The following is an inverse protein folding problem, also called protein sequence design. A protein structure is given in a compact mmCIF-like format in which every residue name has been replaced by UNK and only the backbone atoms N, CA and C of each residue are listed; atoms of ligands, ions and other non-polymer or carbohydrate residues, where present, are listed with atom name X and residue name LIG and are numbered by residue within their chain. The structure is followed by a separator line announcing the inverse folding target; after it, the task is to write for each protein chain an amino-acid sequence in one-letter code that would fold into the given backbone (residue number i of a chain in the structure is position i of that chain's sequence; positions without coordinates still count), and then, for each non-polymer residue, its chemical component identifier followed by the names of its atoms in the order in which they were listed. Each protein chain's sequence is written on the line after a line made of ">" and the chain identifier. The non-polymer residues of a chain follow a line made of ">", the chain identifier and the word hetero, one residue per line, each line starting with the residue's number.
data_IF_282955194735
#
_entry.id   IF_282955194735
#
_cell.length_a   1.000
_cell.length_b   1.000
_cell.length_c   1.000
_cell.angle_alpha   90.00
_cell.angle_beta   90.00
_cell.angle_gamma   90.00
#
_symmetry.space_group_name_H-M   'P 1'
#
loop_
_entity.id
_entity.type
_entity.pdbx_description
1 polymer ?
#
# COMPACT_ATOMS: atom_id res chain seq x y z
N UNK A 1 -8.44 37.18 0.26
CA UNK A 1 -9.07 38.29 1.03
C UNK A 1 -7.88 38.37 2.39
N UNK A 2 -7.87 39.92 2.52
CA UNK A 2 -7.03 40.10 3.55
C UNK A 2 -8.14 40.24 5.06
N UNK A 3 -8.25 39.63 6.10
CA UNK A 3 -8.73 39.52 6.88
C UNK A 3 -8.49 40.84 7.59
N UNK A 4 -9.59 41.44 8.20
CA UNK A 4 -9.09 42.46 9.30
C UNK A 4 -8.13 41.92 10.65
N UNK A 5 -7.89 42.82 11.27
CA UNK A 5 -7.20 42.23 12.68
C UNK A 5 -8.45 42.05 13.99
N UNK A 6 -9.85 42.83 14.03
CA UNK A 6 -10.09 42.48 14.40
C UNK A 6 -11.23 40.59 14.42
N UNK A 7 -11.45 40.27 13.17
CA UNK A 7 -11.41 38.78 12.46
C UNK A 7 -10.23 38.15 13.36
N UNK A 8 -9.41 38.49 13.06
CA UNK A 8 -8.14 37.34 13.66
C UNK A 8 -8.07 37.13 15.16
N UNK A 9 -8.42 38.36 15.84
CA UNK A 9 -8.00 38.51 17.03
C UNK A 9 -9.38 37.65 17.54
N UNK A 10 -10.53 38.05 17.28
CA UNK A 10 -11.91 37.02 17.70
C UNK A 10 -11.72 35.58 17.43
N UNK A 11 -11.19 35.20 16.15
CA UNK A 11 -11.04 33.64 15.80
C UNK A 11 -9.73 32.87 16.59
N UNK A 12 -8.93 33.61 16.84
CA UNK A 12 -7.95 33.30 18.07
C UNK A 12 -8.47 32.84 19.75
N UNK A 13 -8.78 34.32 19.65
CA UNK A 13 -9.67 34.28 21.35
C UNK A 13 -10.87 33.36 21.55
N UNK A 14 -11.54 33.12 20.23
CA UNK A 14 -12.53 31.92 20.09
C UNK A 14 -12.14 30.74 20.38
N UNK A 15 -10.70 30.16 19.61
CA UNK A 15 -10.39 28.87 19.46
C UNK A 15 -9.47 28.95 21.27
N UNK A 16 -8.29 29.89 22.20
CA UNK A 16 -8.34 30.07 23.10
C UNK A 16 -9.07 30.03 24.65
N UNK A 17 -10.12 30.52 24.34
CA UNK A 17 -11.40 30.25 24.62
C UNK A 17 -12.40 28.99 25.37
N UNK A 18 -11.48 28.11 24.30
CA UNK A 18 -11.47 26.25 24.60
C UNK A 18 -13.24 26.16 24.35
N UNK A 19 -13.82 27.00 23.73
CA UNK A 19 -15.15 26.76 22.66
C UNK A 19 -15.13 25.57 21.65
N UNK A 20 -14.43 25.28 20.92
CA UNK A 20 -13.89 24.16 20.03
C UNK A 20 -12.93 24.22 19.15
N UNK A 21 -12.71 22.78 18.36
CA UNK A 21 -11.28 22.88 17.66
C UNK A 21 -11.12 23.48 17.06
N UNK A 22 -9.58 23.55 16.38
CA UNK A 22 -9.28 24.29 15.62
C UNK A 22 -10.14 24.88 13.70
N UNK A 23 -10.42 23.86 13.45
CA UNK A 23 -11.07 22.64 11.97
C UNK A 23 -12.82 23.75 12.45
N UNK A 24 -13.27 23.62 13.93
CA UNK A 24 -14.65 24.09 14.06
C UNK A 24 -14.70 25.46 13.91
N UNK A 25 -13.89 26.11 14.82
CA UNK A 25 -13.14 27.60 14.73
C UNK A 25 -13.39 28.20 13.27
N UNK A 26 -12.44 27.57 12.41
CA UNK A 26 -11.88 27.95 11.28
C UNK A 26 -13.03 27.94 10.32
N UNK A 27 -14.17 27.08 10.53
CA UNK A 27 -15.13 26.89 9.44
C UNK A 27 -16.35 28.44 10.01
N UNK A 28 -16.41 28.09 11.44
CA UNK A 28 -17.27 29.25 12.42
C UNK A 28 -16.80 30.86 11.44
N UNK A 29 -15.67 30.86 11.09
CA UNK A 29 -14.90 32.62 10.76
C UNK A 29 -14.71 32.73 9.28
N UNK A 30 -15.33 31.66 9.01
CA UNK A 30 -15.10 31.38 7.04
C UNK A 30 -13.41 31.18 6.59
N UNK A 31 -12.93 30.81 7.58
CA UNK A 31 -11.07 30.87 7.39
C UNK A 31 -10.51 29.41 7.52
N UNK A 32 -9.29 30.02 6.47
CA UNK A 32 -8.27 28.43 6.22
C UNK A 32 -7.91 27.74 7.74
N UNK A 33 -8.19 26.81 7.97
CA UNK A 33 -7.46 26.39 9.54
C UNK A 33 -6.28 26.63 9.50
N UNK A 34 -5.43 26.57 8.45
CA UNK A 34 -3.67 27.09 8.47
C UNK A 34 -3.64 28.19 8.49
N UNK A 35 -4.05 28.94 8.14
CA UNK A 35 -4.19 30.70 9.05
C UNK A 35 -4.31 30.85 9.98
N UNK A 36 -5.46 30.18 10.56
CA UNK A 36 -5.67 30.09 12.08
C UNK A 36 -4.42 29.24 12.79
N UNK A 37 -3.80 28.20 12.69
CA UNK A 37 -2.87 27.61 13.46
C UNK A 37 -1.99 28.63 13.24
N UNK A 38 -1.71 29.44 12.26
CA UNK A 38 -0.33 30.16 12.10
C UNK A 38 -0.73 31.75 13.13
N UNK A 39 -2.07 32.09 13.10
CA UNK A 39 -2.46 32.75 13.46
C UNK A 39 -2.47 32.85 15.30
N UNK A 40 -2.70 31.50 16.10
CA UNK A 40 -2.35 31.32 17.05
C UNK A 40 -1.24 31.27 17.22
N UNK A 41 -0.23 30.30 16.73
CA UNK A 41 1.34 30.46 17.29
C UNK A 41 1.38 32.00 17.23
N UNK A 42 1.37 33.27 16.19
CA UNK A 42 1.69 34.37 16.30
C UNK A 42 1.83 35.14 17.64
N UNK A 43 0.09 35.00 17.91
CA UNK A 43 -0.53 35.43 18.87
C UNK A 43 0.36 34.52 20.66
N UNK A 44 0.68 33.16 20.79
CA UNK A 44 1.05 32.62 22.09
C UNK A 44 2.48 33.05 21.96
N UNK A 45 3.34 33.57 20.84
CA UNK A 45 4.75 33.53 20.59
C UNK A 45 4.87 35.78 20.87
N UNK A 46 4.21 36.14 20.12
CA UNK A 46 4.42 37.57 20.20
C UNK A 46 3.15 38.68 20.45
N UNK A 47 2.02 37.84 21.05
CA UNK A 47 1.06 38.75 21.91
C UNK A 47 0.36 38.96 20.46
N UNK A 48 -0.94 40.03 20.92
CA UNK A 48 -1.93 40.30 20.31
C UNK A 48 -1.81 41.00 18.71
N UNK A 49 -0.21 42.27 18.93
CA UNK A 49 0.09 43.19 17.95
C UNK A 49 0.63 42.31 16.92
N UNK A 50 1.26 41.12 17.26
CA UNK A 50 1.50 40.35 15.96
C UNK A 50 0.72 39.91 14.90
N UNK A 51 -1.13 39.65 15.22
CA UNK A 51 -1.81 39.61 13.96
C UNK A 51 -2.06 40.79 12.98
N UNK A 52 -1.27 41.85 13.13
CA UNK A 52 -1.53 42.68 12.33
C UNK A 52 0.44 43.16 11.58
N UNK A 53 1.24 42.39 12.28
CA UNK A 53 2.61 42.41 11.06
C UNK A 53 2.18 41.72 9.76
N UNK A 54 3.32 42.84 8.66
CA UNK A 54 2.99 42.76 7.49
C UNK A 54 4.19 41.51 7.22
N UNK A 55 4.32 40.62 6.36
CA UNK A 55 5.37 39.46 6.50
C UNK A 55 6.21 40.75 5.34
N UNK A 56 7.39 39.97 5.44
CA UNK A 56 8.56 40.42 4.62
C UNK A 56 8.07 40.26 3.10
N UNK A 57 8.09 40.77 2.15
CA UNK A 57 7.99 40.53 0.67
C UNK A 57 9.01 39.67 0.11
N UNK A 58 10.38 39.95 0.65
CA UNK A 58 11.50 38.82 0.39
C UNK A 58 12.34 38.65 1.47
N UNK A 59 13.20 37.89 1.44
CA UNK A 59 14.17 37.25 2.72
C UNK A 59 15.23 36.65 1.63
N UNK A 60 16.59 37.65 2.06
CA UNK A 60 17.84 37.48 1.56
C UNK A 60 18.34 36.33 1.85
N UNK A 61 19.12 35.70 0.92
CA UNK A 61 19.95 34.09 1.12
C UNK A 61 20.64 33.54 2.93
N UNK A 62 20.50 35.14 3.24
CA UNK A 62 21.31 34.99 4.53
C UNK A 62 20.09 34.93 5.66
N UNK A 63 19.03 35.29 5.73
CA UNK A 63 17.83 35.40 6.64
C UNK A 63 17.18 34.04 6.30
N UNK A 64 17.27 33.24 4.93
CA UNK A 64 17.01 31.77 5.12
C UNK A 64 17.71 30.55 5.47
N UNK A 65 18.76 30.98 5.30
CA UNK A 65 19.98 30.13 6.22
C UNK A 65 19.75 30.05 7.11
N UNK A 66 19.83 31.43 8.68
CA UNK A 66 19.00 31.69 9.61
C UNK A 66 18.29 30.48 10.33
N UNK A 67 17.06 31.34 9.52
CA UNK A 67 15.85 30.18 9.74
C UNK A 67 15.82 28.57 9.63
N UNK A 68 17.02 28.32 8.66
CA UNK A 68 17.14 26.53 8.22
C UNK A 68 17.77 25.99 9.56
N UNK A 69 19.07 26.68 9.76
CA UNK A 69 19.87 26.26 10.51
C UNK A 69 19.07 26.06 12.05
N UNK A 70 18.05 27.29 12.38
CA UNK A 70 17.60 27.44 13.46
C UNK A 70 16.75 25.94 13.57
N UNK A 71 15.75 25.87 12.56
CA UNK A 71 14.65 24.97 12.56
C UNK A 71 15.90 23.23 12.44
N UNK A 72 16.78 23.23 12.22
CA UNK A 72 17.36 21.90 12.50
C UNK A 72 17.94 21.55 13.69
N UNK A 73 18.11 22.65 14.32
CA UNK A 73 18.82 22.68 16.00
C UNK A 73 17.67 22.48 16.72
N UNK A 74 16.71 23.01 16.56
CA UNK A 74 15.86 23.17 17.79
C UNK A 74 14.74 22.39 17.35
N UNK A 75 14.29 21.74 18.50
CA UNK A 75 12.63 20.44 18.20
C UNK A 75 11.71 21.10 18.31
N UNK A 76 11.86 22.00 17.46
CA UNK A 76 10.11 22.79 17.70
C UNK A 76 9.46 22.67 16.19
N UNK A 77 8.05 22.86 16.69
CA UNK A 77 7.11 22.26 15.52
C UNK A 77 7.49 23.62 14.12
N UNK A 78 7.07 22.70 12.66
CA UNK A 78 7.21 23.50 11.57
C UNK A 78 6.67 25.07 11.28
N UNK A 79 5.28 24.81 12.36
CA UNK A 79 4.34 26.06 12.13
C UNK A 79 4.64 27.04 13.49
N UNK A 80 5.37 26.15 14.16
CA UNK A 80 6.27 27.48 15.13
C UNK A 80 7.16 28.09 14.98
N UNK A 81 8.03 28.02 13.92
CA UNK A 81 9.08 27.99 13.44
C UNK A 81 9.24 29.00 12.81
N UNK A 82 7.85 29.08 11.72
CA UNK A 82 7.43 29.76 10.84
C UNK A 82 6.61 31.15 11.84
N UNK A 83 6.14 30.71 12.52
CA UNK A 83 5.36 31.86 13.46
C UNK A 83 6.42 32.69 14.26
N UNK A 84 7.78 32.43 14.65
CA UNK A 84 8.83 33.07 15.22
C UNK A 84 9.72 33.96 14.66
N UNK A 85 9.81 33.51 13.34
CA UNK A 85 10.12 34.11 12.00
C UNK A 85 9.37 35.08 11.11
N UNK A 86 7.82 35.34 11.29
CA UNK A 86 7.15 36.02 10.63
C UNK A 86 7.05 35.44 9.24
N UNK A 87 7.16 34.05 8.99
CA UNK A 87 7.09 33.68 7.70
C UNK A 87 5.50 33.33 7.48
N UNK A 88 4.87 33.63 6.28
CA UNK A 88 3.42 33.32 6.26
C UNK A 88 3.22 31.85 5.95
N UNK A 89 3.85 30.92 5.80
CA UNK A 89 3.67 29.73 5.40
C UNK A 89 4.84 28.71 6.02
N UNK A 90 4.19 27.61 6.93
CA UNK A 90 5.34 26.75 7.54
C UNK A 90 5.73 26.07 5.81
N UNK A 91 4.81 26.00 5.18
CA UNK A 91 5.45 25.43 3.98
C UNK A 91 6.79 25.65 3.05
N UNK A 92 7.05 27.05 3.44
CA UNK A 92 8.18 28.03 2.43
C UNK A 92 9.38 27.69 3.11
N UNK A 93 9.12 27.55 4.59
CA UNK A 93 10.05 26.59 5.69
C UNK A 93 10.58 25.17 4.81
N UNK A 94 9.85 24.70 5.21
CA UNK A 94 9.91 23.39 4.60
C UNK A 94 10.57 23.30 2.90
N UNK A 95 10.37 23.94 2.27
CA UNK A 95 10.84 24.44 0.90
C UNK A 95 12.20 24.53 0.80
N UNK A 96 12.69 25.21 2.23
CA UNK A 96 13.73 26.10 2.45
C UNK A 96 14.85 24.70 2.92
N UNK A 97 14.15 24.05 3.96
CA UNK A 97 15.09 22.99 4.74
C UNK A 97 15.31 21.51 3.39
N UNK A 98 14.04 21.30 2.45
CA UNK A 98 14.73 20.96 1.66
C UNK A 98 15.24 21.04 0.15
N UNK A 99 15.63 22.28 0.04
CA UNK A 99 16.62 23.13 -0.76
C UNK A 99 17.94 22.59 0.03
N UNK A 100 17.92 23.38 1.15
CA UNK A 100 19.07 23.03 1.88
C UNK A 100 20.02 21.68 1.98
N UNK A 101 19.36 20.64 2.21
CA UNK A 101 19.72 19.30 2.32
C UNK A 101 19.99 19.01 0.97
N UNK A 102 19.46 19.41 0.11
CA UNK A 102 20.01 19.17 -1.62
C UNK A 102 21.46 19.46 -1.75
N UNK A 103 21.52 20.79 -1.74
CA UNK A 103 22.38 22.13 -2.23
C UNK A 103 23.43 22.70 -1.39
N UNK A 104 23.07 22.28 -0.12
CA UNK A 104 23.77 22.67 0.98
C UNK A 104 23.30 24.58 1.05
N UNK A 105 24.55 25.35 1.50
CA UNK A 105 24.13 26.87 1.44
C UNK A 105 24.30 27.22 -0.09
N UNK A 106 24.50 26.63 -1.17
CA UNK A 106 24.20 27.01 -2.79
C UNK A 106 23.24 26.94 -2.83
N UNK A 107 22.01 26.56 -2.23
CA UNK A 107 20.69 26.87 -2.79
C UNK A 107 19.62 27.71 -2.68
N UNK A 108 20.67 28.89 -1.75
CA UNK A 108 20.06 30.36 -1.65
C UNK A 108 20.60 31.17 -2.41
N UNK A 109 21.67 30.98 -3.38
CA UNK A 109 22.26 31.32 -4.40
C UNK A 109 22.09 31.65 -5.36
N UNK A 110 21.07 32.88 -5.70
CA UNK A 110 20.54 33.42 -7.10
C UNK A 110 21.47 32.99 -8.65
N UNK A 111 21.95 31.82 -9.26
CA UNK A 111 22.05 32.18 -10.26
C UNK A 111 21.21 32.40 -11.56
N UNK A 112 21.26 34.11 -11.90
CA UNK A 112 20.96 34.22 -13.19
C UNK A 112 20.98 33.52 -13.90
N UNK A 113 19.71 32.57 -14.29
CA UNK A 113 20.20 32.08 -15.72
C UNK A 113 19.90 32.83 -17.25
N UNK A 114 20.98 33.80 -17.52
CA UNK A 114 20.79 34.56 -19.04
C UNK A 114 20.13 33.19 -19.88
N UNK A 115 18.81 33.63 -20.14
CA UNK A 115 18.38 33.19 -21.41
C UNK A 115 19.27 34.25 -22.49
N UNK A 116 20.30 33.59 -23.11
CA UNK A 116 20.37 34.00 -24.61
C UNK A 116 19.58 33.16 -25.37
N UNK A 117 18.43 34.21 -25.84
CA UNK A 117 17.49 33.57 -26.83
C UNK A 117 19.27 34.06 -28.06
N UNK A 118 19.93 33.79 -28.54
CA UNK A 118 20.48 34.11 -29.87
C UNK A 118 19.30 33.40 -30.56
N UNK A 119 19.16 34.67 -31.88
CA UNK A 119 18.41 34.37 -33.02
C UNK A 119 19.26 34.05 -33.95
N UNK A 120 19.29 32.81 -34.78
CA UNK A 120 20.12 32.34 -35.40
C UNK A 120 19.89 33.26 -36.85
N UNK A 121 21.15 34.16 -36.73
CA UNK A 121 21.37 34.90 -38.01
C UNK A 121 22.47 33.70 -39.24
N UNK A 122 23.11 33.25 -38.28
CA UNK A 122 24.21 32.28 -39.09
C UNK A 122 23.89 30.75 -39.78
N UNK A 123 22.56 31.02 -40.32
CA UNK A 123 21.38 29.53 -40.99
C UNK A 123 22.03 30.09 -42.19
N UNK A 124 21.61 30.92 -42.75
CA UNK A 124 21.34 31.98 -43.79
C UNK A 124 23.20 32.10 -44.58
N UNK A 125 24.09 32.56 -43.94
CA UNK A 125 25.55 32.71 -44.67
C UNK A 125 25.95 31.30 -45.06
N UNK A 126 25.64 29.96 -44.55
CA UNK A 126 26.32 28.77 -44.47
C UNK A 126 26.05 28.05 -45.94
N UNK A 127 24.39 28.41 -46.33
CA UNK A 127 23.74 27.79 -47.51
C UNK A 127 23.86 28.02 -48.69
N UNK A 128 24.86 29.50 -48.84
CA UNK A 128 25.66 30.13 -50.05
C UNK A 128 26.89 29.75 -50.40
N UNK A 129 27.43 28.55 -49.67
CA UNK A 129 28.68 28.67 -49.41
C UNK A 129 28.66 26.43 -50.29
N UNK A 130 28.02 26.07 -49.77
CA UNK A 130 27.77 24.78 -50.18
C UNK A 130 27.81 23.72 -51.63
N UNK A 131 28.66 22.88 -51.49
CA UNK A 131 28.39 22.16 -52.66
C UNK A 131 27.40 21.49 -53.26
N UNK A 132 26.84 21.62 -54.70
CA UNK A 132 25.95 20.75 -54.96
C UNK A 132 25.71 19.48 -54.00
N UNK A 133 26.80 18.64 -53.89
CA UNK A 133 26.75 17.92 -53.45
C UNK A 133 26.23 17.47 -51.61
N UNK A 134 27.13 18.14 -51.03
CA UNK A 134 26.87 18.65 -49.48
C UNK A 134 25.27 18.83 -49.43
N UNK A 135 24.59 19.55 -49.70
CA UNK A 135 22.96 19.50 -50.25
C UNK A 135 22.39 18.96 -50.36
N UNK A 136 22.98 17.89 -51.08
CA UNK A 136 21.85 16.56 -51.71
C UNK A 136 21.99 15.97 -50.22
N UNK A 137 23.05 15.77 -49.19
CA UNK A 137 23.60 14.60 -48.47
C UNK A 137 22.81 15.72 -47.07
N UNK A 138 22.42 16.85 -46.91
CA UNK A 138 21.95 17.43 -45.99
C UNK A 138 20.51 17.25 -46.52
N UNK A 139 20.21 17.55 -47.51
CA UNK A 139 18.66 17.05 -47.89
C UNK A 139 18.13 15.67 -47.42
N UNK A 140 18.96 14.70 -47.72
CA UNK A 140 19.25 13.37 -47.34
C UNK A 140 18.23 12.80 -46.06
N UNK A 141 19.46 13.57 -45.16
CA UNK A 141 19.88 13.61 -43.66
C UNK A 141 18.71 14.35 -42.99
N UNK A 142 18.15 15.44 -43.80
CA UNK A 142 17.07 16.40 -43.05
C UNK A 142 15.59 15.69 -43.56
N UNK A 143 15.79 14.71 -44.38
CA UNK A 143 14.59 14.27 -44.73
C UNK A 143 14.39 12.67 -43.49
N UNK A 144 15.46 12.10 -43.60
CA UNK A 144 15.61 11.37 -42.50
C UNK A 144 14.89 11.52 -41.20
N UNK A 145 16.09 12.50 -40.90
CA UNK A 145 15.81 13.67 -39.64
C UNK A 145 14.03 13.80 -39.39
N UNK A 146 13.37 14.35 -40.26
CA UNK A 146 11.37 14.73 -40.01
C UNK A 146 10.83 13.26 -40.12
N UNK A 147 11.20 12.16 -40.82
CA UNK A 147 10.64 11.00 -40.90
C UNK A 147 10.68 10.38 -39.63
N UNK A 148 12.29 10.42 -38.89
CA UNK A 148 11.93 9.86 -37.56
C UNK A 148 11.46 10.74 -36.03
N UNK A 149 11.41 12.14 -36.05
CA UNK A 149 10.78 12.97 -35.71
C UNK A 149 9.46 12.54 -35.86
N UNK A 150 8.73 12.86 -37.04
CA UNK A 150 7.36 12.19 -37.35
C UNK A 150 6.69 10.59 -36.63
N UNK A 151 7.68 9.97 -36.57
CA UNK A 151 7.45 8.49 -36.11
C UNK A 151 7.67 8.64 -34.34
N UNK A 152 8.52 9.73 -34.08
CA UNK A 152 8.31 9.59 -32.86
C UNK A 152 7.52 10.52 -32.28
N UNK A 153 6.33 11.29 -32.84
CA UNK A 153 5.80 11.95 -32.30
C UNK A 153 4.85 11.89 -31.21
N UNK A 154 4.14 10.82 -31.54
CA UNK A 154 3.17 9.82 -30.58
C UNK A 154 4.10 9.87 -28.52
N UNK A 155 5.26 9.47 -29.24
CA UNK A 155 6.30 9.18 -27.75
C UNK A 155 6.54 10.57 -27.26
N UNK A 156 6.62 11.80 -27.80
CA UNK A 156 6.75 13.02 -27.66
C UNK A 156 5.94 13.32 -26.69
N UNK A 157 4.64 13.59 -26.98
CA UNK A 157 3.32 13.86 -26.48
C UNK A 157 3.58 13.05 -25.02
N UNK A 158 4.20 11.82 -24.94
CA UNK A 158 3.85 11.32 -23.31
C UNK A 158 4.88 11.97 -22.13
N UNK A 159 5.94 12.90 -22.91
CA UNK A 159 6.67 13.36 -22.05
C UNK A 159 7.65 12.34 -21.45
N UNK A 160 8.10 11.23 -21.71
CA UNK A 160 8.88 10.28 -21.41
C UNK A 160 9.66 10.54 -22.47
N UNK A 161 11.38 10.29 -22.04
CA UNK A 161 12.39 10.26 -23.11
C UNK A 161 12.47 9.06 -24.00
N UNK A 162 12.58 8.81 -25.07
CA UNK A 162 12.41 7.54 -25.93
C UNK A 162 13.69 6.36 -25.29
N UNK A 163 13.16 5.24 -24.77
CA UNK A 163 14.29 3.94 -24.70
C UNK A 163 14.79 3.78 -26.22
N UNK A 164 15.88 3.33 -25.54
CA UNK A 164 17.07 3.04 -26.44
C UNK A 164 16.40 1.60 -27.67
N UNK A 165 15.35 0.39 -27.14
CA UNK A 165 14.83 -0.32 -27.78
C UNK A 165 13.05 0.40 -28.51
N UNK A 166 12.75 1.33 -28.16
CA UNK A 166 11.75 2.18 -28.79
C UNK A 166 12.48 2.92 -30.49
N UNK A 167 13.31 3.52 -29.99
CA UNK A 167 14.21 4.27 -31.13
C UNK A 167 14.65 3.24 -32.43
N UNK A 168 15.15 1.80 -31.28
CA UNK A 168 15.45 0.95 -32.54
C UNK A 168 14.39 0.53 -33.30
N UNK A 169 12.90 0.27 -32.84
CA UNK A 169 11.83 0.02 -33.35
C UNK A 169 11.43 1.21 -34.72
N UNK A 170 11.52 2.08 -34.33
CA UNK A 170 11.48 3.42 -35.08
C UNK A 170 12.63 3.53 -36.36
N UNK A 171 13.98 2.92 -35.85
CA UNK A 171 14.74 2.85 -37.10
C UNK A 171 14.47 1.33 -38.14
N UNK A 172 14.31 0.62 -37.31
CA UNK A 172 13.80 -0.79 -38.30
C UNK A 172 12.35 0.18 -39.21
N UNK A 173 11.46 0.10 -38.72
CA UNK A 173 10.46 1.21 -39.54
C UNK A 173 10.82 1.59 -41.11
N UNK A 174 11.82 2.60 -40.70
CA UNK A 174 11.88 3.52 -41.51
C UNK A 174 13.32 3.08 -42.25
N UNK A 175 13.83 1.97 -42.32
CA UNK A 175 15.17 1.82 -42.75
C UNK A 175 14.97 1.47 -44.51
N UNK A 176 13.81 1.35 -45.02
CA UNK A 176 13.40 0.86 -46.32
C UNK A 176 13.29 1.96 -47.19
N UNK A 177 12.83 3.53 -46.37
CA UNK A 177 13.02 4.52 -47.47
C UNK A 177 13.97 5.23 -46.93
N UNK A 178 15.13 5.23 -45.72
CA UNK A 178 16.15 6.30 -45.39
C UNK A 178 17.09 5.38 -45.31
N UNK A 179 18.78 6.00 -45.32
CA UNK A 179 19.89 5.34 -44.98
C UNK A 179 20.47 5.06 -43.26
N UNK A 180 20.87 4.27 -42.99
CA UNK A 180 20.75 3.52 -42.00
C UNK A 180 21.73 4.63 -40.83
N UNK A 181 22.93 5.07 -41.09
CA UNK A 181 23.48 5.98 -40.74
C UNK A 181 22.57 7.53 -40.15
N UNK A 182 22.12 8.10 -41.10
CA UNK A 182 21.12 9.23 -40.88
C UNK A 182 19.89 9.16 -39.97
N UNK A 183 19.84 7.90 -39.44
CA UNK A 183 18.37 7.68 -38.96
C UNK A 183 19.18 7.11 -37.55
N UNK A 184 20.50 6.48 -37.43
CA UNK A 184 21.23 6.66 -35.99
C UNK A 184 21.46 8.11 -36.02
N UNK A 185 21.57 8.60 -37.01
CA UNK A 185 22.29 10.19 -36.13
C UNK A 185 21.14 11.03 -35.62
N UNK A 186 19.55 10.90 -36.17
CA UNK A 186 18.87 11.49 -35.86
C UNK A 186 18.32 10.85 -34.54
N UNK A 187 18.54 9.89 -34.43
CA UNK A 187 18.00 9.31 -32.99
C UNK A 187 18.87 9.25 -31.94
N UNK A 188 20.07 9.80 -32.18
CA UNK A 188 21.22 9.66 -31.26
C UNK A 188 21.75 8.33 -30.77
N UNK A 189 21.71 7.23 -31.36
CA UNK A 189 21.92 6.27 -30.93
C UNK A 189 23.14 5.84 -31.98
N UNK A 190 24.18 5.16 -30.63
CA UNK A 190 25.09 4.27 -31.53
C UNK A 190 24.68 3.04 -32.39
N UNK A 191 25.54 2.43 -33.13
CA UNK A 191 25.60 1.57 -34.15
C UNK A 191 25.76 0.40 -33.31
N UNK A 192 26.62 -0.12 -32.43
CA UNK A 192 26.83 -0.77 -31.31
C UNK A 192 25.08 -1.22 -30.40
N UNK A 193 24.79 -0.13 -30.19
CA UNK A 193 23.46 -0.20 -29.26
C UNK A 193 22.21 -0.73 -30.02
N UNK A 194 22.11 -0.38 -31.62
CA UNK A 194 20.97 -0.16 -32.48
C UNK A 194 21.38 -2.41 -32.59
N UNK A 195 22.64 -2.92 -32.77
CA UNK A 195 22.85 -4.18 -33.24
C UNK A 195 22.19 -4.97 -31.81
N UNK A 196 22.93 -4.92 -30.70
CA UNK A 196 22.39 -5.18 -28.92
C UNK A 196 20.84 -5.10 -28.89
N UNK A 197 20.53 -4.12 -29.21
CA UNK A 197 18.88 -4.13 -29.19
C UNK A 197 18.08 -4.82 -30.43
N UNK A 198 18.69 -5.18 -31.50
CA UNK A 198 18.33 -6.21 -32.78
C UNK A 198 18.71 -7.67 -32.61
N UNK A 199 19.49 -7.88 -31.57
CA UNK A 199 20.00 -9.07 -30.35
C UNK A 199 19.55 -9.50 -29.94
N UNK A 200 18.34 -8.35 -28.55
CA UNK A 200 18.03 -9.11 -27.71
C UNK A 200 16.44 -9.22 -28.17
N UNK A 201 16.01 -8.41 -29.51
CA UNK A 201 14.59 -8.58 -29.69
C UNK A 201 14.38 -10.13 -30.43
N UNK A 202 15.67 -10.27 -30.93
CA UNK A 202 15.26 -12.04 -31.84
C UNK A 202 15.63 -13.32 -30.65
N UNK A 203 16.23 -12.93 -29.36
CA UNK A 203 16.43 -13.96 -28.31
C UNK A 203 15.33 -14.06 -27.76
N UNK A 204 14.89 -15.58 -27.96
CA UNK A 204 13.68 -16.38 -27.33
C UNK A 204 13.56 -15.87 -25.83
N UNK A 205 12.58 -15.29 -25.32
CA UNK A 205 12.19 -14.86 -23.70
C UNK A 205 12.85 -16.10 -23.01
N UNK A 206 14.20 -15.56 -22.59
CA UNK A 206 15.28 -16.73 -21.49
C UNK A 206 13.45 -17.08 -20.07
N UNK A 207 12.86 -16.06 -19.97
CA UNK A 207 11.60 -16.00 -19.05
C UNK A 207 10.20 -17.00 -19.51
N UNK A 208 10.45 -17.56 -20.40
CA UNK A 208 9.06 -17.80 -21.17
C UNK A 208 8.14 -18.65 -20.63
N UNK A 209 8.91 -20.19 -19.97
CA UNK A 209 8.47 -21.12 -19.34
C UNK A 209 7.75 -20.87 -17.76
N UNK A 210 9.18 -19.89 -17.28
CA UNK A 210 8.97 -19.42 -16.12
C UNK A 210 7.77 -18.61 -15.87
N UNK A 211 7.55 -17.59 -16.73
CA UNK A 211 6.16 -16.95 -16.92
C UNK A 211 4.50 -17.62 -17.25
N UNK A 212 4.16 -18.57 -17.59
CA UNK A 212 3.66 -18.97 -17.96
C UNK A 212 3.46 -20.33 -16.40
N UNK A 213 4.30 -21.02 -15.74
CA UNK A 213 4.52 -21.37 -14.47
C UNK A 213 3.71 -20.21 -13.42
N UNK A 214 4.35 -19.21 -13.47
CA UNK A 214 4.17 -18.12 -12.79
C UNK A 214 2.66 -18.11 -12.70
N UNK A 215 2.10 -17.46 -14.12
CA UNK A 215 0.90 -17.72 -14.24
C UNK A 215 -0.22 -18.46 -13.56
N UNK A 216 0.21 -20.05 -13.83
CA UNK A 216 -0.13 -21.14 -13.65
C UNK A 216 -0.66 -21.00 -12.23
N UNK A 217 0.62 -20.88 -11.08
CA UNK A 217 0.48 -20.84 -10.14
C UNK A 217 -0.62 -19.72 -9.45
N UNK A 218 -0.42 -18.53 -10.20
CA UNK A 218 -1.62 -17.37 -9.81
C UNK A 218 -2.45 -17.56 -9.85
N UNK A 219 -3.02 -18.35 -11.11
CA UNK A 219 -4.62 -18.86 -11.11
C UNK A 219 -4.75 -20.08 -10.24
N UNK A 220 -4.22 -20.99 -10.04
CA UNK A 220 -4.53 -22.17 -9.27
C UNK A 220 -4.59 -21.53 -7.88
N UNK A 221 -4.09 -20.58 -7.58
CA UNK A 221 -4.09 -19.82 -6.17
C UNK A 221 -4.79 -18.38 -6.26
N UNK A 222 -6.07 -19.20 -6.94
CA UNK A 222 -7.26 -17.88 -7.54
C UNK A 222 -6.68 -16.51 -7.51
N UNK A 223 -5.59 -16.14 -8.09
CA UNK A 223 -5.44 -14.46 -7.90
C UNK A 223 -4.92 -13.85 -6.69
N UNK A 224 -4.63 -15.10 -5.57
CA UNK A 224 -4.49 -14.07 -4.25
C UNK A 224 -3.23 -14.03 -4.01
N UNK A 225 -2.32 -14.88 -4.85
CA UNK A 225 -0.95 -14.79 -4.28
C UNK A 225 0.26 -13.42 -4.82
N UNK A 226 0.77 -12.77 -3.87
CA UNK A 226 1.59 -12.19 -4.31
C UNK A 226 2.77 -12.47 -4.43
N UNK A 227 4.18 -11.75 -5.11
CA UNK A 227 5.60 -12.50 -5.59
C UNK A 227 6.05 -12.89 -4.47
N UNK A 228 6.20 -12.93 -3.27
CA UNK A 228 6.29 -13.27 -2.10
C UNK A 228 6.02 -14.84 -1.91
N UNK A 229 4.80 -15.57 -1.95
CA UNK A 229 3.80 -16.52 -2.10
C UNK A 229 4.35 -17.32 -3.78
N UNK A 230 4.25 -16.77 -4.62
CA UNK A 230 5.04 -17.26 -5.66
C UNK A 230 6.37 -17.87 -5.75
N UNK A 231 7.12 -17.40 -5.18
CA UNK A 231 8.54 -16.92 -5.04
C UNK A 231 8.58 -18.51 -4.08
N UNK A 232 7.90 -18.78 -2.95
CA UNK A 232 7.39 -19.68 -2.55
C UNK A 232 7.35 -21.19 -2.79
N UNK A 233 6.39 -20.86 -3.19
CA UNK A 233 5.42 -22.10 -4.82
C UNK A 233 7.06 -22.28 -5.58
N UNK A 234 7.41 -21.52 -6.60
CA UNK A 234 8.57 -22.09 -7.01
C UNK A 234 9.50 -22.39 -6.81
N UNK A 235 9.90 -22.13 -5.41
CA UNK A 235 11.35 -23.13 -4.55
C UNK A 235 11.05 -24.22 -4.02
N UNK A 236 9.18 -24.61 -3.41
CA UNK A 236 8.67 -25.84 -3.25
C UNK A 236 8.81 -26.98 -4.91
N UNK A 237 8.69 -26.26 -6.19
CA UNK A 237 9.09 -26.69 -7.32
C UNK A 237 10.26 -26.89 -7.93
N UNK A 238 11.20 -26.59 -7.07
CA UNK A 238 12.56 -26.83 -7.16
C UNK A 238 13.06 -25.64 -7.84
N UNK A 239 12.59 -24.95 -8.39
CA UNK A 239 13.10 -23.52 -9.34
C UNK A 239 13.87 -22.60 -8.27
N UNK A 240 15.16 -22.35 -8.50
CA UNK A 240 15.51 -21.00 -7.92
C UNK A 240 16.01 -19.59 -8.42
N UNK A 241 14.71 -18.89 -8.14
CA UNK A 241 14.80 -17.30 -9.02
C UNK A 241 15.21 -16.89 -7.46
N UNK A 242 15.43 -15.66 -8.03
CA UNK A 242 15.64 -14.56 -6.68
C UNK A 242 13.90 -13.90 -6.98
N UNK A 243 13.45 -13.33 -5.61
CA UNK A 243 12.40 -12.73 -5.77
C UNK A 243 12.13 -11.42 -6.67
N UNK A 244 13.12 -11.06 -6.70
CA UNK A 244 13.42 -9.51 -7.09
C UNK A 244 12.73 -9.61 -8.62
N UNK A 245 13.65 -11.27 -9.29
CA UNK A 245 13.12 -11.94 -10.40
C UNK A 245 11.56 -11.64 -10.73
N UNK A 246 11.52 -13.20 -9.79
CA UNK A 246 9.70 -13.07 -9.68
C UNK A 246 8.55 -11.98 -9.97
N UNK A 247 9.13 -11.25 -8.99
CA UNK A 247 8.57 -9.51 -8.99
C UNK A 247 8.62 -9.20 -10.68
N UNK A 248 9.69 -8.95 -10.96
CA UNK A 248 10.13 -8.42 -12.41
C UNK A 248 9.04 -8.66 -13.21
N UNK A 249 9.17 -10.38 -13.21
CA UNK A 249 8.08 -11.55 -14.26
C UNK A 249 6.54 -10.95 -14.26
N UNK A 250 6.23 -10.91 -13.27
CA UNK A 250 4.41 -10.69 -12.49
C UNK A 250 4.51 -9.26 -12.98
N UNK A 251 5.38 -8.40 -12.90
CA UNK A 251 4.47 -6.80 -13.45
C UNK A 251 4.69 -6.88 -14.98
N UNK A 252 5.56 -7.78 -15.77
CA UNK A 252 6.02 -7.78 -16.90
C UNK A 252 4.38 -8.60 -17.70
N UNK A 253 3.80 -9.25 -16.50
CA UNK A 253 2.53 -10.24 -16.56
C UNK A 253 1.35 -9.05 -16.36
N UNK A 254 1.50 -8.30 -16.14
CA UNK A 254 0.42 -7.91 -15.34
C UNK A 254 -0.60 -7.91 -13.98
N UNK A 255 0.34 -9.07 -13.22
CA UNK A 255 -0.09 -9.81 -12.13
C UNK A 255 -0.41 -9.36 -10.82
N UNK A 256 -1.26 -8.81 -9.98
CA UNK A 256 -1.22 -8.26 -9.68
C UNK A 256 -2.20 -9.22 -7.91
N UNK A 257 -1.67 -9.29 -6.56
CA UNK A 257 -2.41 -9.73 -5.47
C UNK A 257 -3.48 -8.40 -4.98
N UNK A 258 -4.82 -9.06 -4.39
CA UNK A 258 -5.52 -8.11 -3.81
C UNK A 258 -4.77 -7.73 -2.71
N UNK A 259 -5.23 -6.19 -2.70
CA UNK A 259 -4.36 -5.64 -1.10
C UNK A 259 -5.50 -5.35 -0.34
N UNK A 260 -5.64 -5.28 1.04
CA UNK A 260 -6.35 -5.51 2.22
C UNK A 260 -6.28 -3.41 2.32
N UNK A 261 -7.26 -3.00 1.80
CA UNK A 261 -7.78 -1.41 2.45
C UNK A 261 -7.31 -1.41 4.12
N UNK A 262 -6.64 -0.80 4.48
CA UNK A 262 -6.31 -0.50 6.16
C UNK A 262 -7.93 0.39 6.22
N UNK A 263 -8.69 -0.13 7.49
CA UNK A 263 -9.62 0.38 7.82
C UNK A 263 -9.63 1.10 8.72
N UNK A 264 -9.36 2.67 9.11
CA UNK A 264 -10.41 3.21 10.69
C UNK A 264 -10.94 2.35 11.53
N UNK A 265 -10.51 2.31 12.97
CA UNK A 265 -11.37 1.74 13.88
C UNK A 265 -11.46 2.37 15.37
N UNK A 266 -12.54 3.08 15.48
CA UNK A 266 -12.89 3.46 16.99
C UNK A 266 -14.08 3.01 17.50
N UNK A 267 -14.17 2.45 18.72
CA UNK A 267 -14.96 1.84 19.51
C UNK A 267 -14.98 2.02 20.70
N UNK A 268 -15.26 2.62 21.44
CA UNK A 268 -15.48 2.32 23.43
C UNK A 268 -16.99 2.19 23.64
N UNK A 269 -17.38 1.10 24.55
CA UNK A 269 -18.35 0.96 25.00
C UNK A 269 -18.39 -0.51 26.17
N UNK A 270 -19.36 0.32 26.88
CA UNK A 270 -19.58 -0.77 28.61
C UNK A 270 -19.77 -1.88 28.62
N UNK A 271 -19.28 -2.21 30.40
CA UNK A 271 -19.48 -3.72 30.57
C UNK A 271 -20.59 -4.26 31.09
N UNK A 272 -20.54 -5.86 31.36
CA UNK A 272 -21.35 -7.07 31.81
C UNK A 272 -20.01 -8.11 32.20
N UNK A 273 -20.72 -9.32 32.77
CA UNK A 273 -19.94 -10.44 33.55
C UNK A 273 -19.16 -11.04 32.60
N UNK A 274 -18.10 -11.14 32.08
CA UNK A 274 -16.83 -11.75 31.34
C UNK A 274 -16.30 -12.51 31.89
N UNK A 275 -15.64 -13.78 31.36
CA UNK A 275 -14.54 -14.40 32.26
C UNK A 275 -13.35 -13.40 31.70
N UNK A 276 -12.21 -14.19 32.50
CA UNK A 276 -10.88 -13.40 32.62
C UNK A 276 -10.01 -14.04 31.44
N UNK A 277 -9.66 -12.50 30.84
CA UNK A 277 -8.66 -12.81 29.76
C UNK A 277 -7.09 -13.85 29.96
N UNK A 278 -7.34 -15.12 29.93
CA UNK A 278 -5.94 -16.13 30.40
C UNK A 278 -5.42 -15.68 29.21
N UNK A 279 -5.54 -15.60 27.80
CA UNK A 279 -4.55 -15.79 26.82
C UNK A 279 -3.98 -14.44 26.66
N UNK A 280 -4.14 -13.53 27.41
CA UNK A 280 -3.82 -12.19 27.13
C UNK A 280 -2.51 -11.78 25.73
N UNK A 281 -3.25 -12.31 24.80
CA UNK A 281 -2.32 -11.82 23.68
C UNK A 281 -1.33 -13.20 22.77
N UNK A 282 -1.01 -13.79 23.97
CA UNK A 282 -0.18 -14.76 23.84
C UNK A 282 -0.53 -15.89 22.52
N UNK A 283 -0.91 -15.28 21.54
CA UNK A 283 -1.35 -16.27 20.13
C UNK A 283 -0.48 -16.90 19.79
N UNK A 284 0.56 -17.52 20.36
CA UNK A 284 1.57 -18.66 19.99
C UNK A 284 1.72 -20.08 20.44
N UNK A 285 0.94 -21.05 20.26
CA UNK A 285 1.01 -22.11 20.61
C UNK A 285 2.13 -23.18 20.62
N UNK A 286 2.56 -24.00 21.53
CA UNK A 286 4.11 -24.48 21.18
C UNK A 286 3.64 -25.83 20.52
N UNK A 287 2.34 -26.08 20.64
CA UNK A 287 2.09 -28.07 19.81
C UNK A 287 0.31 -27.28 19.44
N UNK A 288 -0.23 -28.22 18.56
CA UNK A 288 -1.61 -28.30 18.17
C UNK A 288 -2.41 -28.22 18.67
N UNK A 289 -3.83 -28.02 19.18
CA UNK A 289 -4.88 -28.34 19.92
C UNK A 289 -4.25 -27.70 21.59
N UNK A 290 -3.44 -26.53 21.70
CA UNK A 290 -3.65 -25.98 23.26
C UNK A 290 -3.78 -25.41 23.33
N UNK A 291 -4.56 -24.37 22.42
CA UNK A 291 -5.05 -22.86 22.22
C UNK A 291 -5.75 -22.64 20.71
N UNK A 292 -7.05 -22.47 21.06
CA UNK A 292 -8.20 -22.08 20.35
C UNK A 292 -8.69 -20.92 20.69
N UNK A 293 -8.58 -20.27 19.34
CA UNK A 293 -9.55 -18.77 19.02
C UNK A 293 -10.77 -19.25 18.37
N UNK A 294 -12.20 -18.64 18.80
CA UNK A 294 -13.08 -18.35 17.94
C UNK A 294 -13.82 -17.07 18.11
N UNK A 295 -14.40 -16.56 16.66
CA UNK A 295 -15.19 -15.98 16.70
C UNK A 295 -16.26 -16.05 15.47
N UNK A 296 -17.31 -14.72 15.65
CA UNK A 296 -18.34 -15.10 14.92
C UNK A 296 -18.13 -14.33 13.12
N UNK A 297 -18.56 -14.11 12.62
CA UNK A 297 -18.62 -13.00 11.30
C UNK A 297 -20.07 -13.32 10.03
N UNK A 298 -20.47 -12.01 9.89
CA UNK A 298 -22.10 -11.88 8.97
C UNK A 298 -21.53 -11.77 8.05
N UNK A 299 -21.95 -12.67 6.42
CA UNK A 299 -21.73 -11.97 5.53
C UNK A 299 -23.47 -12.27 4.87
N UNK A 300 -23.46 -11.54 3.61
CA UNK A 300 -24.87 -11.32 3.17
C UNK A 300 -25.01 -12.10 1.58
N UNK A 301 -26.12 -12.23 0.97
CA UNK A 301 -26.29 -12.91 -0.25
C UNK A 301 -27.50 -12.78 -0.57
N UNK A 302 -28.21 -12.84 -1.92
CA UNK A 302 -29.50 -12.91 -2.37
C UNK A 302 -30.61 -12.24 -1.42
N UNK A 303 -29.93 -11.52 -0.69
CA UNK A 303 -31.01 -10.43 0.63
C UNK A 303 -31.04 -11.52 1.84
N UNK A 304 -30.50 -12.03 1.76
CA UNK A 304 -30.70 -12.90 3.34
C UNK A 304 -29.00 -12.80 3.75
N UNK A 305 -28.63 -13.37 5.06
CA UNK A 305 -27.82 -13.05 5.84
C UNK A 305 -27.58 -15.01 6.27
N UNK A 306 -25.92 -14.66 6.28
CA UNK A 306 -25.00 -16.66 6.62
C UNK A 306 -24.21 -15.79 7.87
N UNK A 307 -23.95 -16.70 8.65
CA UNK A 307 -23.21 -16.39 10.50
C UNK A 307 -22.21 -17.75 9.47
N UNK A 308 -20.89 -17.41 10.26
CA UNK A 308 -19.84 -18.19 10.41
C UNK A 308 -19.60 -18.16 11.73
N UNK A 309 -19.46 -19.51 12.30
CA UNK A 309 -18.13 -19.55 13.38
C UNK A 309 -17.39 -20.53 13.08
N UNK A 310 -16.13 -20.20 13.26
CA UNK A 310 -15.08 -21.13 13.38
C UNK A 310 -13.75 -20.99 14.62
N UNK A 311 -13.88 -22.25 14.62
CA UNK A 311 -12.35 -22.44 15.96
C UNK A 311 -10.83 -22.45 15.00
N UNK A 312 -9.97 -21.65 15.28
CA UNK A 312 -9.32 -21.42 14.81
C UNK A 312 -7.86 -22.11 15.78
N UNK A 313 -6.82 -22.93 15.12
CA UNK A 313 -6.25 -23.22 16.61
C UNK A 313 -4.63 -22.44 15.92
N UNK A 314 -4.05 -21.83 16.93
CA UNK A 314 -3.13 -21.03 17.40
C UNK A 314 -1.79 -21.17 16.88
N UNK A 315 -1.48 -22.87 16.70
CA UNK A 315 -0.60 -23.31 16.09
C UNK A 315 -0.02 -23.17 14.75
N UNK A 316 -0.99 -23.24 13.60
CA UNK A 316 -0.52 -23.04 12.77
C UNK A 316 -1.63 -22.62 11.63
N UNK A 317 -2.69 -21.94 12.77
CA UNK A 317 -3.86 -21.59 12.10
C UNK A 317 -4.56 -21.98 10.99
N UNK A 318 -4.64 -23.33 11.73
CA UNK A 318 -5.75 -23.97 10.73
C UNK A 318 -7.10 -23.53 11.30
N UNK A 319 -8.31 -23.94 10.62
CA UNK A 319 -9.99 -24.18 10.64
C UNK A 319 -9.91 -25.75 11.41
N UNK A 320 -9.93 -25.91 12.72
CA UNK A 320 -9.97 -27.20 12.89
C UNK A 320 -11.63 -27.22 12.87
N UNK A 321 -12.77 -26.61 13.14
CA UNK A 321 -13.95 -26.69 13.29
C UNK A 321 -14.84 -25.92 12.84
N UNK A 322 -15.78 -26.19 12.11
CA UNK A 322 -16.87 -24.49 11.64
C UNK A 322 -18.40 -24.94 11.34
N UNK A 323 -18.74 -23.75 11.83
CA UNK A 323 -20.05 -24.46 11.35
C UNK A 323 -21.37 -23.08 11.00
N UNK A 324 -21.98 -23.05 10.08
CA UNK A 324 -23.01 -22.05 9.19
C UNK A 324 -23.98 -22.05 9.67
N UNK A 325 -24.81 -20.41 9.47
CA UNK A 325 -26.10 -20.32 9.90
C UNK A 325 -27.02 -19.64 9.24
N UNK A 326 -27.88 -19.33 8.70
CA UNK A 326 -28.73 -18.19 8.34
C UNK A 326 -29.03 -16.90 9.51
N UNK A 327 -28.99 -17.63 11.18
CA UNK A 327 -29.16 -16.76 12.36
C UNK A 327 -28.20 -17.29 12.95
N UNK A 328 -27.64 -16.13 14.08
CA UNK A 328 -26.75 -16.28 15.28
C UNK A 328 -27.44 -16.80 16.17
N UNK A 329 -27.40 -18.24 16.03
CA UNK A 329 -28.35 -18.72 17.42
C UNK A 329 -27.29 -19.29 18.29
N UNK A 330 -27.49 -19.37 19.49
CA UNK A 330 -26.84 -20.67 20.27
C UNK A 330 -26.16 -21.70 19.95
N UNK A 331 -27.69 -22.50 19.27
CA UNK A 331 -27.21 -23.96 18.28
C UNK A 331 -26.29 -23.98 17.07
N UNK A 332 -25.93 -22.94 16.31
CA UNK A 332 -24.66 -22.38 15.34
C UNK A 332 -23.42 -22.83 16.46
N UNK A 333 -23.36 -22.79 17.46
CA UNK A 333 -21.95 -21.85 18.34
C UNK A 333 -22.00 -23.50 18.98
N UNK A 334 -22.98 -24.01 19.69
CA UNK A 334 -22.92 -25.54 19.84
C UNK A 334 -22.29 -26.53 19.16
N UNK A 335 -22.88 -26.84 18.08
CA UNK A 335 -22.62 -27.69 17.10
C UNK A 335 -21.14 -27.50 16.18
N UNK A 336 -20.93 -26.01 15.90
CA UNK A 336 -19.50 -25.47 16.22
C UNK A 336 -18.60 -26.45 17.15
N UNK A 337 -18.95 -26.02 18.39
CA UNK A 337 -18.12 -26.93 19.57
C UNK A 337 -17.98 -28.23 19.37
N UNK A 338 -19.02 -28.64 19.34
CA UNK A 338 -19.09 -30.32 19.52
C UNK A 338 -18.53 -30.88 17.98
N UNK A 339 -18.46 -30.44 17.14
CA UNK A 339 -17.37 -30.79 16.28
C UNK A 339 -15.93 -30.35 16.12
N UNK A 340 -15.56 -29.20 16.71
CA UNK A 340 -13.92 -29.17 17.54
C UNK A 340 -13.90 -30.01 18.66
N UNK A 341 -14.67 -30.82 19.54
CA UNK A 341 -14.57 -31.88 20.94
C UNK A 341 -14.24 -32.75 20.12
N UNK A 342 -15.38 -33.48 18.77
CA UNK A 342 -14.79 -34.62 18.53
C UNK A 342 -13.66 -34.63 17.82
N UNK A 343 -13.52 -33.66 17.33
CA UNK A 343 -11.70 -33.32 16.71
C UNK A 343 -10.83 -33.79 17.57
N UNK A 344 -10.35 -33.60 18.83
CA UNK A 344 -9.68 -33.70 19.77
C UNK A 344 -9.24 -34.87 19.89
N UNK A 345 -7.99 -35.41 19.88
CA UNK A 345 -7.28 -36.76 20.46
C UNK A 345 -7.42 -36.94 22.11
N UNK A 346 -7.58 -37.70 22.43
CA UNK A 346 -7.82 -38.05 23.82
C UNK A 346 -6.54 -37.32 24.83
N UNK A 347 -7.45 -37.07 26.16
CA UNK A 347 -6.08 -36.12 26.89
C UNK A 347 -5.68 -34.50 26.02
N UNK A 348 -6.52 -33.87 25.38
CA UNK A 348 -6.16 -32.83 24.40
C UNK A 348 -7.34 -31.94 25.13
N UNK A 349 -6.47 -30.90 25.88
CA UNK A 349 -8.05 -30.02 26.33
C UNK A 349 -6.72 -28.20 25.92
N UNK A 350 -7.67 -27.97 24.94
CA UNK A 350 -6.98 -26.38 24.42
C UNK A 350 -7.85 -25.43 25.53
N UNK A 351 -6.96 -24.65 25.62
CA UNK A 351 -7.61 -23.27 26.08
C UNK A 351 -8.35 -22.56 24.72
N UNK A 352 -9.62 -22.28 25.14
CA UNK A 352 -10.57 -21.81 24.37
C UNK A 352 -10.63 -20.47 24.42
N UNK A 353 -10.80 -19.27 23.51
CA UNK A 353 -10.76 -17.91 23.52
C UNK A 353 -11.11 -17.34 22.57
N UNK A 354 -12.66 -16.58 22.91
CA UNK A 354 -13.88 -16.08 22.67
C UNK A 354 -13.66 -14.40 22.90
N UNK A 355 -14.65 -13.47 21.88
CA UNK A 355 -14.84 -12.40 22.12
C UNK A 355 -15.57 -12.44 23.38
N UNK A 356 -16.64 -11.11 23.76
CA UNK A 356 -17.50 -11.42 24.60
C UNK A 356 -19.05 -11.36 24.33
N UNK A 357 -19.55 -11.83 23.10
CA UNK A 357 -20.02 -12.47 22.67
C UNK A 357 -21.47 -13.43 23.44
N UNK A 358 -22.72 -12.97 23.12
CA UNK A 358 -23.47 -13.27 24.35
C UNK A 358 -24.02 -14.60 24.01
N UNK A 359 -23.26 -15.56 23.07
CA UNK A 359 -23.12 -16.74 23.07
C UNK A 359 -22.32 -17.63 23.16
N UNK A 360 -21.04 -16.59 23.43
CA UNK A 360 -20.26 -17.29 24.53
C UNK A 360 -20.11 -17.41 26.27
N UNK A 361 -21.08 -16.34 26.39
CA UNK A 361 -22.11 -16.14 27.65
C UNK A 361 -22.84 -17.41 28.51
N UNK A 362 -23.23 -17.91 27.86
CA UNK A 362 -24.65 -18.82 28.08
C UNK A 362 -24.16 -19.68 28.83
N UNK A 363 -24.86 -20.55 29.88
CA UNK A 363 -24.66 -20.95 30.42
C UNK A 363 -24.22 -22.63 29.98
N UNK A 364 -24.81 -23.11 29.16
CA UNK A 364 -25.39 -24.20 28.36
C UNK A 364 -23.21 -24.41 27.63
N UNK A 365 -23.04 -23.35 27.10
CA UNK A 365 -21.87 -23.59 26.35
C UNK A 365 -20.66 -23.71 27.52
N UNK A 366 -20.84 -22.60 28.62
CA UNK A 366 -19.96 -23.44 29.75
C UNK A 366 -19.89 -24.18 30.62
N UNK A 367 -20.92 -24.97 30.64
CA UNK A 367 -20.89 -26.26 31.01
C UNK A 367 -20.62 -27.42 30.27
N UNK A 368 -20.43 -26.89 28.89
CA UNK A 368 -19.85 -28.04 27.87
C UNK A 368 -18.58 -27.38 27.59
N UNK A 369 -17.97 -26.64 27.90
CA UNK A 369 -16.75 -26.47 27.86
C UNK A 369 -16.31 -27.41 29.34
N UNK A 370 -16.91 -26.51 30.56
CA UNK A 370 -16.14 -27.62 31.71
C UNK A 370 -16.79 -28.93 31.60
N UNK A 371 -17.21 -29.83 31.42
CA UNK A 371 -17.71 -31.09 31.13
C UNK A 371 -16.73 -31.98 30.70
N UNK A 372 -15.92 -31.08 29.68
CA UNK A 372 -14.79 -31.89 28.65
C UNK A 372 -13.28 -31.20 29.25
N UNK A 373 -13.00 -30.36 30.49
CA UNK A 373 -12.18 -29.69 31.10
C UNK A 373 -11.11 -28.59 30.55
N UNK A 374 -12.42 -28.10 29.28
CA UNK A 374 -11.28 -27.08 28.44
C UNK A 374 -11.50 -25.70 29.52
N UNK A 375 -10.43 -24.94 29.30
CA UNK A 375 -10.49 -23.45 30.01
C UNK A 375 -11.58 -22.43 29.23
N UNK A 376 -11.96 -21.59 29.40
CA UNK A 376 -12.43 -20.56 28.85
C UNK A 376 -11.81 -19.52 28.98
N UNK A 377 -11.13 -18.57 27.98
CA UNK A 377 -11.05 -17.25 28.25
C UNK A 377 -11.58 -16.39 27.74
N UNK A 378 -11.82 -15.43 27.75
CA UNK A 378 -12.50 -13.97 26.51
C UNK A 378 -11.82 -13.16 26.88
N UNK A 379 -11.84 -12.26 25.68
CA UNK A 379 -11.15 -11.04 25.53
C UNK A 379 -11.91 -10.07 26.48
N UNK A 380 -11.24 -8.43 26.65
CA UNK A 380 -11.99 -7.36 27.18
C UNK A 380 -12.11 -6.50 26.08
N UNK A 381 -13.72 -6.29 26.56
CA UNK A 381 -14.51 -5.31 26.06
C UNK A 381 -14.05 -4.69 25.29
N UNK A 382 -14.19 -4.51 23.90
CA UNK A 382 -13.22 -3.12 22.86
C UNK A 382 -11.65 -3.58 22.51
N UNK A 383 -11.26 -4.37 23.09
CA UNK A 383 -10.04 -4.51 22.67
C UNK A 383 -10.13 -5.63 21.40
N UNK A 384 -9.82 -5.19 20.16
CA UNK A 384 -9.91 -6.18 18.99
C UNK A 384 -8.86 -6.67 18.90
N UNK A 385 -7.63 -6.12 19.38
CA UNK A 385 -6.26 -6.75 19.82
C UNK A 385 -5.69 -8.12 20.57
N UNK A 386 -6.84 -8.33 21.25
CA UNK A 386 -6.73 -9.52 22.29
C UNK A 386 -7.43 -11.17 20.81
N UNK A 387 -8.28 -10.24 19.91
CA UNK A 387 -9.57 -11.86 18.89
C UNK A 387 -8.16 -11.65 17.84
N UNK A 388 -7.27 -10.89 17.64
CA UNK A 388 -6.83 -10.12 16.20
C UNK A 388 -6.38 -11.14 15.01
N UNK A 389 -5.91 -12.70 15.69
CA UNK A 389 -5.84 -13.67 15.11
C UNK A 389 -7.08 -14.01 13.87
N UNK A 390 -8.66 -14.21 14.51
CA UNK A 390 -9.49 -14.31 14.29
C UNK A 390 -9.82 -13.41 13.20
N UNK A 391 -9.78 -12.39 13.32
CA UNK A 391 -10.52 -10.64 12.67
C UNK A 391 -9.44 -11.05 11.20
N UNK A 392 -7.96 -11.16 11.73
CA UNK A 392 -7.11 -11.80 10.34
C UNK A 392 -7.64 -12.60 9.26
N UNK A 393 -8.30 -14.06 9.41
CA UNK A 393 -8.59 -14.77 9.05
C UNK A 393 -9.66 -14.41 8.39
N UNK A 394 -10.57 -13.49 9.40
CA UNK A 394 -12.08 -13.11 8.36
C UNK A 394 -11.53 -12.05 7.14
N UNK A 395 -10.47 -11.19 8.04
CA UNK A 395 -10.54 -10.12 6.76
C UNK A 395 -9.72 -10.98 5.38
N UNK A 396 -9.09 -12.02 5.39
CA UNK A 396 -8.63 -12.85 4.18
C UNK A 396 -9.40 -13.55 3.71
N UNK A 397 -10.50 -14.42 3.83
CA UNK A 397 -11.65 -14.69 3.90
C UNK A 397 -12.98 -14.02 2.75
N UNK A 398 -12.83 -12.70 3.48
CA UNK A 398 -13.67 -11.69 2.87
C UNK A 398 -13.09 -10.66 1.72
N UNK A 399 -11.74 -11.11 1.71
CA UNK A 399 -10.92 -10.52 0.61
C UNK A 399 -10.79 -11.00 -0.76
N UNK A 400 -10.35 -12.66 -0.32
CA UNK A 400 -9.90 -13.49 -1.28
C UNK A 400 -11.21 -14.43 -1.84
N UNK A 401 -12.05 -14.01 -0.98
CA UNK A 401 -13.52 -14.79 -1.59
C UNK A 401 -14.47 -14.31 -1.87
N UNK A 402 -14.93 -13.40 -0.34
CA UNK A 402 -16.71 -12.62 -0.60
C UNK A 402 -16.76 -11.50 -1.49
N UNK A 403 -15.69 -10.87 -1.25
CA UNK A 403 -15.70 -9.68 -2.13
C UNK A 403 -15.08 -9.53 -3.75
N UNK A 404 -15.21 -10.64 -4.12
CA UNK A 404 -14.85 -10.87 -5.64
C UNK A 404 -15.83 -11.61 -6.28
N UNK A 405 -16.62 -12.05 -6.04
CA UNK A 405 -17.68 -12.73 -6.64
C UNK A 405 -19.40 -12.22 -6.30
N UNK A 406 -20.20 -12.36 -6.70
CA UNK A 406 -21.47 -12.31 -6.39
C UNK A 406 -22.67 -13.44 -6.23
N UNK A 407 -22.52 -13.67 -4.58
CA UNK A 407 -23.52 -14.76 -4.22
C UNK A 407 -24.88 -14.33 -4.60
N UNK A 408 -25.92 -15.68 -5.20
CA UNK A 408 -26.86 -15.41 -5.60
C UNK A 408 -28.10 -15.81 -4.65
N UNK A 409 -27.30 -16.66 -4.06
CA UNK A 409 -28.50 -16.99 -2.63
C UNK A 409 -27.33 -17.61 -1.50
N UNK A 410 -28.11 -17.88 -0.74
CA UNK A 410 -27.29 -18.75 0.61
C UNK A 410 -26.24 -20.07 0.54
N UNK A 411 -27.05 -20.70 -0.26
CA UNK A 411 -26.39 -21.77 -0.22
C UNK A 411 -25.20 -21.64 -1.07
N UNK A 412 -25.01 -20.78 -2.22
CA UNK A 412 -23.77 -21.00 -2.84
C UNK A 412 -22.75 -20.23 -2.14
N UNK A 413 -22.89 -19.76 -1.21
CA UNK A 413 -22.08 -19.09 -0.64
C UNK A 413 -22.05 -19.22 0.72
N UNK A 414 -22.42 -20.20 1.16
CA UNK A 414 -22.14 -21.60 1.87
C UNK A 414 -20.60 -22.27 1.49
N UNK A 415 -21.27 -22.79 0.40
CA UNK A 415 -20.57 -23.80 -0.43
C UNK A 415 -19.14 -23.08 -0.54
N UNK A 416 -19.22 -21.74 -0.90
CA UNK A 416 -18.21 -21.05 -1.23
C UNK A 416 -17.03 -20.75 0.06
N UNK A 417 -17.80 -20.83 1.07
CA UNK A 417 -17.28 -20.67 2.35
C UNK A 417 -16.22 -21.97 2.61
N UNK A 418 -17.66 -23.07 2.90
CA UNK A 418 -16.39 -24.55 2.94
C UNK A 418 -15.52 -24.60 1.91
N UNK A 419 -15.64 -24.45 1.03
CA UNK A 419 -14.52 -24.93 -0.60
C UNK A 419 -13.15 -23.61 0.45
N UNK A 420 -13.61 -22.70 0.41
CA UNK A 420 -12.06 -21.65 1.29
C UNK A 420 -11.63 -21.87 2.13
N UNK A 421 -12.03 -22.34 3.34
CA UNK A 421 -12.03 -23.08 4.32
C UNK A 421 -11.02 -24.20 4.18
N UNK A 422 -11.36 -25.05 2.85
CA UNK A 422 -10.55 -25.94 2.73
C UNK A 422 -9.43 -25.82 2.46
N UNK A 423 -9.69 -24.90 1.21
CA UNK A 423 -8.65 -24.79 0.94
C UNK A 423 -7.20 -23.44 1.67
N UNK A 424 -7.55 -23.15 2.75
CA UNK A 424 -7.40 -22.09 3.65
C UNK A 424 -6.27 -23.28 4.22
N UNK A 425 -6.73 -24.37 4.77
CA UNK A 425 -6.33 -25.55 5.51
C UNK A 425 -5.21 -26.30 4.50
N UNK A 426 -5.69 -26.57 3.80
CA UNK A 426 -5.03 -27.64 2.89
C UNK A 426 -3.62 -27.25 1.85
N UNK A 427 -4.30 -26.23 1.29
CA UNK A 427 -3.46 -25.46 0.13
C UNK A 427 -2.92 -23.92 0.04
N UNK A 428 -3.37 -23.24 0.60
CA UNK A 428 -2.73 -22.02 1.67
C UNK A 428 -2.00 -21.82 2.11
N UNK A 429 -0.59 -21.20 1.68
CA UNK A 429 0.60 -21.26 2.22
C UNK A 429 1.21 -19.84 2.69
N UNK A 430 1.55 -20.17 4.16
CA UNK A 430 1.55 -19.04 5.47
C UNK A 430 3.37 -18.76 4.96
N UNK A 431 3.69 -17.75 4.54
CA UNK A 431 5.28 -17.41 5.57
C UNK A 431 5.76 -17.48 5.83
N UNK A 432 4.80 -17.39 7.59
CA UNK A 432 5.32 -17.64 8.75
C UNK A 432 5.74 -18.85 9.02
N UNK A 433 5.00 -20.29 8.31
CA UNK A 433 5.15 -21.61 8.43
C UNK A 433 6.06 -21.65 7.07
N UNK A 434 7.06 -21.29 6.78
CA UNK A 434 8.06 -22.27 6.42
C UNK A 434 7.76 -21.70 4.84
N UNK A 435 6.29 -21.23 4.13
CA UNK A 435 5.46 -21.62 3.21
C UNK A 435 4.69 -22.81 2.79
N UNK A 436 4.48 -23.32 3.95
CA UNK A 436 3.60 -24.53 4.96
C UNK A 436 2.17 -24.40 4.54
N UNK A 437 1.04 -24.97 3.96
CA UNK A 437 -0.11 -24.54 4.74
C UNK A 437 -0.18 -24.97 5.92
N UNK A 438 -1.18 -24.86 6.68
CA UNK A 438 -1.54 -24.93 8.06
C UNK A 438 -1.61 -26.70 7.90
N UNK A 439 -2.08 -27.36 7.48
CA UNK A 439 -2.47 -28.80 7.61
C UNK A 439 -1.20 -29.49 7.04
N UNK A 440 -0.05 -29.06 5.94
CA UNK A 440 1.43 -29.48 5.81
C UNK A 440 2.09 -29.34 7.07
N UNK A 441 1.80 -28.40 7.60
CA UNK A 441 2.87 -28.08 8.55
C UNK A 441 2.45 -29.11 10.12
N UNK A 442 0.88 -28.92 10.27
CA UNK A 442 0.76 -29.92 11.24
C UNK A 442 1.41 -31.18 10.87
N UNK A 443 0.98 -32.01 9.87
CA UNK A 443 1.78 -33.13 9.35
C UNK A 443 3.09 -33.43 9.40
N UNK A 444 3.85 -32.03 9.07
CA UNK A 444 5.29 -32.36 9.07
C UNK A 444 5.73 -32.10 10.68
N UNK A 445 4.90 -30.85 11.65
CA UNK A 445 5.19 -31.38 13.18
C UNK A 445 5.12 -32.86 13.75
N UNK A 446 3.93 -33.31 13.31
CA UNK A 446 3.47 -34.95 13.91
C UNK A 446 4.42 -36.26 13.19
N UNK A 447 5.25 -35.46 12.53
CA UNK A 447 6.14 -36.86 11.68
C UNK A 447 8.17 -36.58 12.55
N UNK A 448 7.80 -35.31 13.14
CA UNK A 448 9.41 -35.07 13.63
C UNK A 448 9.20 -34.87 14.96
N UNK A 449 8.04 -35.48 15.30
CA UNK A 449 7.87 -35.97 16.76
C UNK A 449 7.37 -37.06 16.88
#
# INVERSE_FOLDING_TARGET
>A
MKHSFEVKLAAVNHYLAGHAGIISTAKLFQLSHTSLSHWINLFLLHGPRALDCRHKRSYSPEDKLCVVLYALGHSESLPRVAARFNIPSHNTVKNWIKGYRKSGNEAFIRRRKEKSMTRSDDTHENEANMTPEEMKNELRYLRAENAYLKAMQEHLLEKKPPGAGEKTKVIQSLRYGHCQSDLLKAAGLARSTLYYQLSLQKAKDKYADVKQLIASIFHEHRGCYGYRRIHCELQKRGLKFSGKTVRKLMQQLGLKSPVRLKKYRSYRGNMGLAAENILQRLFKAAAPCEKWVTDITEFRAGGQKLYLSPILDLFNGEIVAWETACRPTEELVKRMLNKGLESLAEGEKPLLHSDQGWHYRIKSYQSALADRGLVQSMSRKGNCLDNAVMENFFGHLKEEMYYRRDYRNVEELENAVNEYITYWNQKRIKLSLGGLSPVEYRTEYQKAG
#
